data_IF_316340016330
#
_entry.id   IF_316340016330
#
_cell.length_a   1.000
_cell.length_b   1.000
_cell.length_c   1.000
_cell.angle_alpha   90.00
_cell.angle_beta   90.00
_cell.angle_gamma   90.00
#
_symmetry.space_group_name_H-M   'P 1'
#
loop_
_entity.id
_entity.type
_entity.pdbx_description
1 polymer ?
#
# COMPACT_ATOMS: atom_id res chain seq x y z
N UNK A 1 11.60 -17.98 10.85
CA UNK A 1 11.13 -18.46 9.30
C UNK A 1 11.43 -16.87 8.47
N UNK A 2 11.63 -16.56 7.24
CA UNK A 2 11.53 -15.20 6.66
C UNK A 2 10.52 -14.76 6.06
N UNK A 3 9.53 -13.79 6.28
CA UNK A 3 8.35 -13.44 5.50
C UNK A 3 8.28 -11.91 5.17
N UNK A 4 9.01 -11.73 3.81
CA UNK A 4 8.81 -10.23 3.28
C UNK A 4 8.38 -10.17 1.70
N UNK A 5 7.48 -9.70 1.63
CA UNK A 5 6.64 -9.05 0.66
C UNK A 5 7.12 -7.91 0.09
N UNK A 6 7.54 -7.24 -1.61
CA UNK A 6 7.83 -5.83 -2.10
C UNK A 6 6.96 -6.01 -2.97
N UNK A 7 5.91 -5.41 -3.46
CA UNK A 7 5.20 -4.80 -4.38
C UNK A 7 5.53 -3.15 -4.79
N UNK A 8 5.03 -3.27 -6.34
CA UNK A 8 5.39 -1.86 -6.62
C UNK A 8 3.62 -1.49 -7.68
N UNK A 9 2.72 -0.44 -7.58
CA UNK A 9 1.70 -0.30 -7.88
C UNK A 9 0.82 0.83 -8.00
N UNK A 10 -0.37 0.85 -8.02
CA UNK A 10 -1.06 2.25 -7.83
C UNK A 10 -2.48 2.14 -7.25
N UNK A 11 -2.37 2.90 -6.67
CA UNK A 11 -3.71 2.86 -5.85
C UNK A 11 -5.04 3.37 -6.35
N UNK A 12 -5.90 2.22 -6.42
CA UNK A 12 -6.68 2.24 -6.69
C UNK A 12 -8.01 3.62 -6.68
N UNK A 13 -7.98 3.51 -5.25
CA UNK A 13 -9.16 4.72 -5.09
C UNK A 13 -7.92 5.68 -4.00
N UNK A 14 -8.56 6.79 -3.85
CA UNK A 14 -7.96 7.73 -2.40
C UNK A 14 -8.12 7.03 -1.21
N UNK A 15 -7.10 7.30 -0.61
CA UNK A 15 -6.43 6.82 0.91
C UNK A 15 -7.55 7.47 1.93
N UNK A 16 -8.64 6.73 2.46
CA UNK A 16 -9.19 7.14 3.66
C UNK A 16 -8.55 6.94 5.17
N UNK A 17 -8.18 8.01 5.80
CA UNK A 17 -7.40 7.39 7.25
C UNK A 17 -8.80 7.33 7.92
N UNK A 18 -8.51 6.21 9.01
CA UNK A 18 -9.66 5.61 10.06
C UNK A 18 -9.09 5.53 11.48
N UNK A 19 -9.73 5.88 11.91
CA UNK A 19 -9.20 5.79 13.37
C UNK A 19 -9.62 4.17 14.25
N UNK A 20 -9.56 3.56 14.65
CA UNK A 20 -9.93 2.39 15.53
C UNK A 20 -11.07 2.91 16.76
N UNK A 21 -11.15 2.24 17.49
CA UNK A 21 -11.60 2.57 19.34
C UNK A 21 -10.32 2.15 20.20
N UNK A 22 -9.82 1.57 19.53
CA UNK A 22 -8.00 1.54 20.12
C UNK A 22 -6.98 3.29 20.23
N UNK A 23 -7.87 3.74 19.03
CA UNK A 23 -6.86 5.37 18.99
C UNK A 23 -5.92 4.91 17.74
N UNK A 24 -5.83 3.60 17.35
CA UNK A 24 -4.89 3.46 16.04
C UNK A 24 -5.70 3.66 15.18
N UNK A 25 -4.69 4.78 13.80
CA UNK A 25 -4.72 5.32 12.69
C UNK A 25 -4.38 4.31 12.04
N UNK A 26 -5.32 3.90 10.41
CA UNK A 26 -4.81 2.95 9.55
C UNK A 26 -5.50 3.25 8.29
N UNK A 27 -5.18 2.96 7.51
CA UNK A 27 -5.68 3.26 5.81
C UNK A 27 -5.38 1.61 5.08
N UNK A 28 -6.84 1.47 5.11
CA UNK A 28 -7.35 0.25 4.23
C UNK A 28 -7.36 0.47 2.55
N UNK A 29 -6.22 0.37 1.91
CA UNK A 29 -6.06 0.37 0.41
C UNK A 29 -6.00 -0.62 -0.43
N UNK A 30 -6.39 -1.17 -1.79
CA UNK A 30 -6.22 -1.57 -2.96
C UNK A 30 -5.24 -1.12 -3.86
N UNK A 31 -4.18 -1.96 -3.91
CA UNK A 31 -2.95 -1.91 -4.42
C UNK A 31 -2.79 -2.31 -5.64
N UNK A 32 -3.29 -2.28 -7.30
CA UNK A 32 -3.19 -2.21 -8.45
C UNK A 32 -1.67 -2.21 -8.73
N UNK A 33 -0.95 -3.69 -8.86
CA UNK A 33 -0.07 -4.63 -9.24
C UNK A 33 0.08 -4.85 -10.65
N UNK A 34 0.36 -4.40 -11.79
CA UNK A 34 0.45 -4.69 -13.14
C UNK A 34 1.42 -6.17 -13.20
N UNK A 35 0.91 -6.90 -14.14
CA UNK A 35 1.47 -7.66 -14.13
C UNK A 35 2.59 -7.91 -15.23
N UNK A 36 4.13 -7.48 -15.41
CA UNK A 36 4.73 -8.02 -16.19
C UNK A 36 4.67 -9.09 -17.29
N UNK A 37 4.07 -10.13 -17.55
CA UNK A 37 3.81 -10.85 -18.58
C UNK A 37 2.29 -11.31 -19.24
N UNK A 38 1.49 -9.86 -19.95
CA UNK A 38 0.39 -10.40 -21.01
C UNK A 38 -0.23 -11.30 -21.20
N UNK A 39 -0.64 -11.95 -20.28
CA UNK A 39 -1.65 -13.94 -21.22
C UNK A 39 -2.49 -13.14 -21.46
N UNK A 40 -3.01 -13.57 -23.09
CA UNK A 40 -4.21 -13.38 -23.90
C UNK A 40 -5.79 -13.78 -22.82
N UNK A 41 -6.47 -12.74 -22.67
CA UNK A 41 -7.72 -13.63 -21.94
C UNK A 41 -7.16 -13.67 -20.65
N UNK A 42 -6.56 -13.12 -19.74
CA UNK A 42 -6.27 -12.72 -17.86
C UNK A 42 -6.17 -11.23 -17.45
N UNK A 43 -7.01 -10.90 -16.46
CA UNK A 43 -6.36 -9.35 -16.00
C UNK A 43 -5.05 -9.06 -15.87
N UNK A 44 -4.83 -7.73 -16.65
CA UNK A 44 -3.65 -7.24 -16.82
C UNK A 44 -2.98 -7.09 -15.57
N UNK A 45 -3.73 -6.66 -14.13
CA UNK A 45 -3.71 -6.43 -13.21
C UNK A 45 -4.00 -7.13 -11.58
N UNK A 46 -2.87 -7.63 -10.61
CA UNK A 46 -3.43 -8.05 -9.68
C UNK A 46 -3.94 -6.97 -8.67
N UNK A 47 -5.19 -7.21 -7.77
CA UNK A 47 -5.87 -6.27 -6.75
C UNK A 47 -5.26 -6.82 -5.20
N UNK A 48 -4.02 -6.09 -5.28
CA UNK A 48 -3.74 -6.50 -3.30
C UNK A 48 -4.22 -5.82 -2.44
N UNK A 49 -5.13 -6.49 -1.53
CA UNK A 49 -5.22 -5.49 -0.12
C UNK A 49 -4.87 -4.93 0.69
N UNK A 50 -4.32 -4.39 1.31
CA UNK A 50 -2.98 -3.72 2.06
C UNK A 50 -3.54 -2.76 3.50
N UNK A 51 -3.28 -2.82 4.45
CA UNK A 51 -3.66 -1.91 5.77
C UNK A 51 -1.85 -1.31 5.94
N UNK A 52 -2.01 0.20 5.69
CA UNK A 52 -1.19 1.05 6.66
C UNK A 52 -1.11 1.42 7.77
N UNK A 53 -0.43 1.58 8.97
CA UNK A 53 -0.66 1.94 10.06
C UNK A 53 -0.07 3.24 10.56
N UNK A 54 -0.85 4.16 11.44
CA UNK A 54 -0.18 5.23 12.59
C UNK A 54 0.18 6.26 11.23
N UNK A 55 1.13 6.65 11.46
CA UNK A 55 2.25 7.52 10.96
C UNK A 55 2.26 7.13 9.44
N UNK A 56 2.40 6.05 8.97
CA UNK A 56 2.40 5.82 7.23
C UNK A 56 0.81 6.16 6.96
N UNK A 57 -0.30 5.73 7.18
CA UNK A 57 -1.30 5.60 7.17
C UNK A 57 -1.94 7.33 7.34
N UNK A 58 -1.17 8.05 8.09
CA UNK A 58 -1.75 9.59 8.00
C UNK A 58 -1.02 10.32 6.89
N UNK A 59 0.79 9.76 6.70
CA UNK A 59 1.35 9.97 5.04
C UNK A 59 0.30 9.39 4.23
N UNK A 60 -0.40 8.39 3.84
CA UNK A 60 -0.89 8.51 2.68
C UNK A 60 -1.99 9.12 2.25
N UNK A 61 -2.63 9.34 3.42
CA UNK A 61 -4.35 10.47 2.93
C UNK A 61 -3.91 11.80 2.89
N UNK A 62 -2.37 12.11 3.63
CA UNK A 62 -2.02 13.57 3.20
C UNK A 62 -1.49 14.09 1.90
N UNK A 63 -0.51 12.62 1.48
CA UNK A 63 0.39 13.23 0.02
C UNK A 63 0.22 12.16 -0.96
N UNK A 64 -1.05 10.89 -0.89
CA UNK A 64 -1.11 9.82 -2.01
C UNK A 64 -2.72 10.03 -2.03
N UNK A 65 -3.22 10.32 -3.67
CA UNK A 65 -4.27 10.07 -4.45
C UNK A 65 -4.74 9.04 -5.18
N UNK A 66 -5.82 9.13 -5.65
CA UNK A 66 -6.03 7.92 -6.57
C UNK A 66 -5.20 8.04 -8.35
N UNK A 67 -4.33 6.71 -8.57
CA UNK A 67 -3.57 6.15 -9.24
C UNK A 67 -2.16 7.14 -9.20
N UNK A 68 -1.65 7.49 -7.76
CA UNK A 68 -0.13 7.45 -7.09
C UNK A 68 0.19 5.97 -7.74
N UNK A 69 1.59 6.37 -7.80
CA UNK A 69 2.36 5.21 -7.90
C UNK A 69 3.33 4.85 -6.49
N UNK A 70 3.08 3.73 -5.92
CA UNK A 70 3.26 3.56 -4.54
C UNK A 70 4.30 1.91 -4.22
N UNK A 71 5.62 2.30 -4.09
CA UNK A 71 6.40 0.64 -3.52
C UNK A 71 5.68 0.76 -1.97
N UNK A 72 5.48 -0.80 -1.78
CA UNK A 72 5.37 -1.27 -0.27
C UNK A 72 6.24 -2.47 -0.10
N UNK A 73 6.89 -2.62 1.42
CA UNK A 73 7.32 -3.01 1.80
C UNK A 73 6.36 -4.17 3.38
N UNK A 74 5.98 -5.57 3.19
CA UNK A 74 5.12 -5.30 4.19
C UNK A 74 5.77 -7.26 4.33
N UNK A 75 4.59 -7.56 4.94
CA UNK A 75 4.58 -9.29 5.23
C UNK A 75 2.81 -10.00 5.08
N UNK A 76 3.09 -11.08 4.54
CA UNK A 76 1.78 -12.11 3.68
C UNK A 76 0.83 -12.11 5.02
N UNK A 77 0.08 -12.02 5.08
CA UNK A 77 -0.62 -12.19 6.25
C UNK A 77 -1.83 -12.75 5.53
N UNK A 78 -2.31 -14.50 6.24
CA UNK A 78 -3.80 -14.87 5.23
C UNK A 78 -4.90 -14.52 6.16
N UNK A 79 -4.79 -14.90 7.44
CA UNK A 79 -6.49 -13.71 7.91
C UNK A 79 -6.74 -12.79 8.00
N UNK A 80 -5.91 -11.84 7.50
CA UNK A 80 -6.25 -9.98 7.52
C UNK A 80 -5.54 -9.90 6.08
N UNK A 81 -5.90 -8.59 6.01
CA UNK A 81 -5.51 -7.84 5.25
C UNK A 81 -3.69 -7.87 5.57
N UNK A 82 -2.78 -7.16 4.15
CA UNK A 82 -1.24 -7.12 4.61
C UNK A 82 -0.94 -6.27 5.50
N UNK A 83 -0.40 -6.27 6.27
CA UNK A 83 0.39 -5.25 7.13
C UNK A 83 1.65 -4.93 6.04
N UNK A 84 1.75 -3.56 5.96
CA UNK A 84 2.81 -2.61 4.92
C UNK A 84 3.46 -1.99 5.76
N UNK A 85 5.01 -2.14 5.33
CA UNK A 85 5.79 -0.94 5.61
C UNK A 85 5.83 0.12 4.17
N UNK A 86 5.55 0.95 3.91
CA UNK A 86 5.64 1.61 2.93
C UNK A 86 7.02 2.77 2.74
N UNK A 87 7.93 2.24 1.22
CA UNK A 87 9.36 2.34 0.61
C UNK A 87 8.47 2.95 -0.56
N UNK A 88 9.19 4.27 -0.64
CA UNK A 88 9.38 5.37 -1.76
C UNK A 88 8.65 5.01 -3.51
N UNK A 89 7.23 5.80 -3.87
CA UNK A 89 8.07 7.02 -4.77
C UNK A 89 6.63 7.79 -5.16
N UNK A 90 6.07 8.34 -3.88
CA UNK A 90 6.10 9.58 -3.95
C UNK A 90 6.58 10.68 -4.04
N UNK A 91 7.11 11.76 -4.90
CA UNK A 91 8.80 12.64 -5.07
C UNK A 91 8.21 13.67 -4.24
N UNK A 92 6.58 13.85 -3.48
CA UNK A 92 7.26 14.67 -2.38
C UNK A 92 6.64 14.36 -1.07
N UNK A 93 6.74 13.21 -0.61
CA UNK A 93 7.45 12.60 0.70
C UNK A 93 8.63 13.26 1.42
N UNK A 94 9.01 14.26 2.72
CA UNK A 94 10.27 14.36 3.21
C UNK A 94 11.17 12.99 3.44
N UNK A 95 12.38 13.32 2.89
CA UNK A 95 13.49 12.47 2.88
C UNK A 95 13.57 11.73 4.15
N UNK A 96 13.26 12.07 5.70
CA UNK A 96 13.21 11.44 7.03
C UNK A 96 12.31 10.14 7.19
N UNK A 97 11.58 9.82 6.04
CA UNK A 97 10.68 8.67 5.99
C UNK A 97 10.99 7.35 5.05
N UNK A 98 12.47 7.80 5.02
CA UNK A 98 13.26 6.71 4.17
C UNK A 98 13.85 5.60 5.28
N UNK A 99 13.74 4.74 5.94
CA UNK A 99 14.07 3.79 6.54
C UNK A 99 14.52 2.45 6.16
#
# INVERSE_FOLDING_TARGET
MINRIVLTGRLTKDPEPRTTKTGKTYVSFALAVDRSRKVEGQPEADFINCVAWNRQAEAMAQYLHRGSLIGIDGRLLSKHPFDVLMWRFAPDLPEEWDI
#
